data_IF_290517656675
#
_entry.id   IF_290517656675
#
_cell.length_a   1.000
_cell.length_b   1.000
_cell.length_c   1.000
_cell.angle_alpha   90.00
_cell.angle_beta   90.00
_cell.angle_gamma   90.00
#
_symmetry.space_group_name_H-M   'P 1'
#
loop_
_entity.id
_entity.type
_entity.pdbx_description
1 polymer ?
#
# COMPACT_ATOMS: atom_id res chain seq x y z
N UNK A 1 8.96 -8.06 7.47
CA UNK A 1 8.61 -7.53 6.05
C UNK A 1 9.73 -7.13 5.76
N UNK A 2 10.64 -5.90 6.54
CA UNK A 2 11.44 -5.24 5.73
C UNK A 2 12.98 -6.32 5.17
N UNK A 3 12.97 -6.91 5.54
CA UNK A 3 14.07 -8.15 4.52
C UNK A 3 13.62 -8.34 3.54
N UNK A 4 12.08 -8.20 3.30
CA UNK A 4 11.93 -8.59 1.56
C UNK A 4 11.82 -7.63 0.48
N UNK A 5 11.70 -6.84 1.33
CA UNK A 5 11.62 -5.15 0.88
C UNK A 5 13.48 -4.90 0.40
N UNK A 6 14.57 -5.49 1.12
CA UNK A 6 15.59 -5.32 1.21
C UNK A 6 16.09 -5.88 -0.20
N UNK A 7 15.49 -7.16 -0.37
CA UNK A 7 16.11 -8.47 -1.57
C UNK A 7 15.82 -7.80 -2.98
N UNK A 8 14.22 -7.11 -2.82
CA UNK A 8 13.75 -6.87 -3.92
C UNK A 8 14.14 -5.36 -4.48
N UNK A 9 14.76 -4.56 -3.35
CA UNK A 9 15.60 -3.87 -4.19
C UNK A 9 16.95 -3.86 -4.58
N UNK A 10 17.57 -4.80 -3.46
CA UNK A 10 19.07 -5.21 -4.41
C UNK A 10 19.02 -6.10 -5.59
N UNK A 11 18.06 -6.58 -6.16
CA UNK A 11 17.68 -7.99 -7.28
C UNK A 11 17.52 -6.28 -8.47
N UNK A 12 16.90 -5.38 -8.20
CA UNK A 12 16.24 -4.05 -8.65
C UNK A 12 17.61 -3.44 -9.26
N UNK A 13 18.77 -3.04 -7.82
CA UNK A 13 19.85 -2.45 -8.28
C UNK A 13 20.59 -2.94 -9.52
N UNK A 14 20.90 -4.47 -9.04
CA UNK A 14 21.91 -5.36 -10.16
C UNK A 14 21.52 -5.74 -11.06
N UNK A 15 19.85 -5.08 -11.72
CA UNK A 15 19.51 -5.35 -13.15
C UNK A 15 19.77 -4.13 -13.68
N UNK A 16 19.50 -2.86 -13.00
CA UNK A 16 19.76 -1.28 -13.39
C UNK A 16 21.35 -1.73 -13.82
N UNK A 17 22.29 -2.06 -13.22
CA UNK A 17 23.68 -1.92 -13.52
C UNK A 17 23.54 -3.02 -14.72
N UNK A 18 23.25 -4.19 -15.12
CA UNK A 18 23.23 -5.04 -15.88
C UNK A 18 22.65 -4.10 -17.35
N UNK A 19 22.10 -3.35 -17.21
CA UNK A 19 21.13 -2.65 -18.73
C UNK A 19 21.75 -1.77 -18.83
N UNK A 20 22.40 -0.81 -17.75
CA UNK A 20 24.35 0.09 -18.00
C UNK A 20 25.21 -0.27 -18.82
N UNK A 21 25.90 -1.48 -18.64
CA UNK A 21 26.65 -2.30 -18.92
C UNK A 21 26.62 -2.80 -20.57
N UNK A 22 25.32 -3.48 -20.23
CA UNK A 22 24.78 -3.54 -21.73
C UNK A 22 24.57 -2.28 -23.08
N UNK A 23 24.25 -1.16 -22.41
CA UNK A 23 24.21 -0.42 -23.44
C UNK A 23 25.51 0.21 -23.56
N UNK A 24 26.39 0.29 -22.96
CA UNK A 24 27.94 0.82 -22.70
C UNK A 24 28.60 -0.27 -23.72
N UNK A 25 28.50 -1.52 -23.72
CA UNK A 25 28.86 -2.02 -24.72
C UNK A 25 28.46 -1.67 -26.41
N UNK A 26 27.55 -1.99 -26.31
CA UNK A 26 26.31 -1.80 -27.74
C UNK A 26 27.30 -0.22 -28.10
N UNK A 27 27.53 0.99 -27.95
CA UNK A 27 28.07 2.04 -27.84
C UNK A 27 29.30 1.68 -28.04
N UNK A 28 30.05 1.00 -27.77
CA UNK A 28 31.44 0.61 -28.07
C UNK A 28 31.81 -0.08 -29.61
N UNK A 29 30.56 -1.19 -29.70
CA UNK A 29 30.19 -1.50 -31.03
C UNK A 29 29.81 -0.89 -31.98
N UNK A 30 29.37 0.22 -32.02
CA UNK A 30 28.68 1.36 -32.85
C UNK A 30 30.10 1.84 -33.05
N UNK A 31 30.79 2.18 -32.39
CA UNK A 31 31.73 3.06 -32.65
C UNK A 31 33.28 1.98 -33.17
N UNK A 32 33.02 1.22 -33.41
CA UNK A 32 33.81 -0.54 -33.92
C UNK A 32 33.54 -0.08 -35.46
N UNK A 33 32.17 0.17 -35.47
CA UNK A 33 31.66 -0.53 -36.78
C UNK A 33 31.64 1.14 -37.58
N UNK A 34 31.52 2.00 -37.31
CA UNK A 34 31.64 3.03 -37.96
C UNK A 34 32.95 3.49 -37.98
N UNK A 35 34.07 3.23 -37.33
CA UNK A 35 35.73 2.78 -38.13
C UNK A 35 35.81 1.83 -38.97
N UNK A 36 35.57 0.72 -38.77
CA UNK A 36 35.66 0.10 -39.99
C UNK A 36 35.02 0.48 -41.51
N UNK A 37 33.72 1.35 -41.21
CA UNK A 37 33.29 1.51 -42.42
C UNK A 37 34.25 2.88 -42.67
N UNK A 38 35.29 3.54 -42.27
CA UNK A 38 35.55 4.62 -42.71
C UNK A 38 36.82 4.16 -43.39
N UNK A 39 37.45 2.77 -43.00
CA UNK A 39 38.66 2.22 -43.16
C UNK A 39 38.34 1.85 -44.43
N UNK A 40 37.36 0.73 -45.01
CA UNK A 40 36.90 0.35 -45.57
C UNK A 40 36.58 1.29 -46.94
N UNK A 41 36.06 2.44 -46.68
CA UNK A 41 36.11 3.70 -48.12
C UNK A 41 37.36 4.02 -48.30
N UNK A 42 38.14 4.02 -47.33
CA UNK A 42 39.88 4.83 -47.80
C UNK A 42 40.39 3.40 -48.57
N UNK A 43 40.26 2.13 -48.40
CA UNK A 43 40.94 1.08 -49.24
C UNK A 43 40.48 1.10 -50.30
N UNK A 44 39.07 1.02 -50.36
CA UNK A 44 38.66 1.04 -51.86
C UNK A 44 39.02 2.03 -52.64
N UNK A 45 39.27 3.27 -52.23
CA UNK A 45 39.94 4.12 -52.85
C UNK A 45 40.79 4.45 -53.63
N UNK A 46 41.99 3.54 -52.40
CA UNK A 46 43.51 2.99 -52.74
C UNK A 46 43.60 2.20 -53.95
N UNK A 47 42.59 0.94 -54.21
CA UNK A 47 42.74 0.07 -54.81
C UNK A 47 42.25 -0.10 -56.43
N UNK A 48 42.24 1.18 -56.92
CA UNK A 48 41.55 1.68 -58.43
C UNK A 48 42.48 1.60 -59.32
N UNK A 49 43.94 1.13 -59.16
CA UNK A 49 45.25 0.94 -59.52
C UNK A 49 45.54 -0.48 -59.83
N UNK A 50 45.57 -1.04 -60.70
CA UNK A 50 46.09 -2.38 -61.21
C UNK A 50 44.82 -2.89 -62.50
N UNK A 51 45.05 -2.96 -63.64
CA UNK A 51 44.89 -3.58 -64.92
C UNK A 51 43.68 -4.60 -64.85
N UNK A 52 43.67 -5.04 -66.53
CA UNK A 52 42.67 -4.79 -67.84
C UNK A 52 41.98 -6.09 -68.09
N UNK A 53 40.61 -6.01 -68.64
CA UNK A 53 39.93 -7.25 -69.41
C UNK A 53 38.89 -7.49 -68.43
N UNK A 54 37.41 -8.22 -69.24
CA UNK A 54 37.28 -7.68 -70.82
C UNK A 54 35.85 -7.08 -70.76
N UNK A 55 35.48 -6.49 -72.22
CA UNK A 55 34.45 -5.80 -72.32
C UNK A 55 33.26 -5.75 -71.78
N UNK A 56 32.40 -7.46 -71.87
CA UNK A 56 31.16 -7.27 -71.67
C UNK A 56 30.69 -7.44 -70.19
N UNK A 57 31.94 -7.97 -69.23
CA UNK A 57 31.61 -8.25 -68.48
C UNK A 57 31.46 -7.27 -67.47
N UNK A 58 32.25 -5.93 -67.82
CA UNK A 58 32.61 -4.92 -67.18
C UNK A 58 31.16 -3.92 -67.26
N UNK A 59 30.34 -4.61 -68.38
CA UNK A 59 28.81 -3.28 -68.93
C UNK A 59 28.15 -4.10 -67.65
N UNK A 60 27.95 -5.68 -67.39
CA UNK A 60 27.20 -6.36 -66.65
C UNK A 60 27.79 -5.39 -65.30
N UNK A 61 28.75 -5.77 -65.15
CA UNK A 61 29.76 -5.04 -63.32
C UNK A 61 29.35 -3.69 -63.07
N UNK A 62 29.49 -2.27 -64.18
CA UNK A 62 28.80 -1.64 -64.36
C UNK A 62 27.27 -1.07 -63.69
N UNK A 63 26.43 -1.73 -64.98
CA UNK A 63 24.98 -1.89 -63.77
C UNK A 63 24.88 -2.23 -62.78
N UNK A 64 25.20 -3.48 -62.06
CA UNK A 64 25.10 -4.11 -60.89
C UNK A 64 26.11 -2.96 -59.78
N UNK A 65 27.14 -2.70 -60.03
CA UNK A 65 27.42 -1.30 -59.43
C UNK A 65 26.40 -0.33 -59.13
N UNK A 66 26.02 0.58 -60.52
CA UNK A 66 25.15 1.41 -60.25
C UNK A 66 23.87 0.75 -59.73
N UNK A 67 23.06 0.28 -59.40
CA UNK A 67 22.13 -0.45 -58.52
C UNK A 67 22.34 -0.60 -57.05
N UNK A 68 23.49 -1.33 -56.99
CA UNK A 68 24.34 -1.51 -55.30
C UNK A 68 24.37 0.07 -54.78
N UNK A 69 24.81 0.99 -55.74
CA UNK A 69 25.39 2.28 -55.82
C UNK A 69 23.59 3.11 -55.03
N UNK A 70 22.93 3.16 -55.85
CA UNK A 70 21.61 3.46 -55.77
C UNK A 70 20.51 3.06 -54.28
N UNK A 71 20.76 1.71 -54.74
CA UNK A 71 20.17 0.91 -52.82
C UNK A 71 21.01 1.24 -51.63
N UNK A 72 22.44 1.29 -52.14
CA UNK A 72 22.78 2.12 -50.82
C UNK A 72 22.70 3.40 -50.45
N UNK A 73 22.10 4.27 -51.04
CA UNK A 73 22.27 5.71 -50.91
C UNK A 73 20.29 5.66 -50.27
N UNK A 74 19.68 4.96 -51.15
CA UNK A 74 18.51 4.56 -49.90
C UNK A 74 18.63 4.03 -49.20
N UNK A 75 19.16 3.62 -48.62
CA UNK A 75 19.14 3.14 -47.59
C UNK A 75 20.03 3.91 -46.63
N UNK A 76 20.88 4.58 -46.99
CA UNK A 76 22.09 5.97 -46.22
C UNK A 76 20.77 7.11 -45.57
N UNK A 77 19.81 7.17 -46.66
CA UNK A 77 18.49 7.92 -46.30
C UNK A 77 17.84 7.68 -45.24
N UNK A 78 16.83 6.47 -45.02
CA UNK A 78 16.22 5.78 -44.01
C UNK A 78 17.31 5.82 -43.18
N UNK A 79 18.33 5.33 -42.67
CA UNK A 79 19.02 5.25 -41.51
C UNK A 79 19.54 7.02 -41.02
N UNK A 80 19.28 8.13 -41.58
CA UNK A 80 19.45 9.27 -41.45
C UNK A 80 18.39 9.45 -40.32
N UNK A 81 17.27 9.02 -41.20
CA UNK A 81 15.85 9.16 -40.60
C UNK A 81 15.45 8.76 -40.12
N UNK A 82 15.62 7.45 -38.99
CA UNK A 82 15.83 6.97 -38.04
C UNK A 82 16.67 7.13 -36.92
N UNK A 83 17.98 7.81 -37.21
CA UNK A 83 18.63 8.18 -36.92
C UNK A 83 18.02 9.54 -35.54
N UNK A 84 17.68 10.65 -36.53
CA UNK A 84 16.86 11.65 -35.85
C UNK A 84 15.84 11.45 -35.11
N UNK A 85 14.64 10.66 -35.25
CA UNK A 85 13.60 10.08 -35.18
C UNK A 85 14.07 9.69 -33.28
N UNK A 86 14.97 8.46 -33.62
CA UNK A 86 15.72 8.25 -31.88
C UNK A 86 16.41 8.99 -31.32
N UNK A 87 17.15 10.58 -31.98
CA UNK A 87 17.48 11.61 -31.30
C UNK A 87 16.66 12.76 -30.13
N UNK A 88 15.06 12.37 -31.17
CA UNK A 88 14.16 13.36 -30.68
C UNK A 88 13.48 12.18 -29.91
N UNK A 89 13.08 11.24 -29.75
CA UNK A 89 12.96 9.84 -28.18
C UNK A 89 13.74 9.95 -27.14
N UNK A 90 15.10 10.10 -27.44
CA UNK A 90 16.46 10.14 -26.31
C UNK A 90 15.89 12.16 -25.21
N UNK A 91 15.72 12.46 -25.95
CA UNK A 91 15.46 14.20 -25.72
C UNK A 91 14.16 14.34 -25.45
N UNK A 92 13.06 13.37 -25.53
CA UNK A 92 11.96 13.06 -24.76
C UNK A 92 11.94 13.04 -23.37
N UNK A 93 13.01 11.55 -23.62
CA UNK A 93 12.78 10.68 -22.18
C UNK A 93 13.95 11.17 -21.17
N UNK A 94 14.71 12.18 -21.46
CA UNK A 94 15.88 13.08 -20.55
C UNK A 94 14.88 13.94 -20.14
N UNK A 95 14.12 14.67 -20.49
CA UNK A 95 13.17 15.24 -19.96
C UNK A 95 12.28 15.00 -19.31
N UNK A 96 11.28 13.61 -19.36
CA UNK A 96 10.79 12.68 -18.76
C UNK A 96 11.58 12.63 -17.41
N UNK A 97 12.42 12.14 -17.27
CA UNK A 97 13.87 11.49 -16.33
C UNK A 97 14.10 13.08 -14.99
N UNK A 98 13.55 13.80 -15.63
CA UNK A 98 14.06 15.00 -15.03
C UNK A 98 12.80 15.41 -14.53
N UNK A 99 12.11 15.98 -15.25
CA UNK A 99 10.65 15.91 -14.32
C UNK A 99 10.14 14.65 -12.70
N UNK A 100 10.91 13.46 -13.55
CA UNK A 100 10.13 12.73 -12.04
C UNK A 100 11.10 12.54 -11.22
N UNK A 101 12.57 12.87 -11.29
CA UNK A 101 13.56 13.03 -9.88
C UNK A 101 13.16 14.23 -9.14
N UNK A 102 12.44 15.40 -10.02
CA UNK A 102 12.24 16.74 -9.25
C UNK A 102 10.41 15.82 -8.32
N UNK A 103 9.54 15.60 -8.74
CA UNK A 103 8.40 14.91 -8.14
C UNK A 103 9.03 14.32 -6.93
N UNK A 104 10.04 13.09 -7.14
CA UNK A 104 10.38 12.07 -5.65
C UNK A 104 10.93 12.82 -4.78
N UNK A 105 11.93 13.89 -5.17
CA UNK A 105 12.27 14.71 -4.40
C UNK A 105 11.34 15.73 -3.32
N UNK A 106 10.19 15.87 -3.67
CA UNK A 106 9.15 16.80 -3.64
C UNK A 106 8.47 15.95 -2.46
N UNK A 107 8.20 14.74 -3.06
CA UNK A 107 7.67 13.89 -2.01
C UNK A 107 8.34 13.21 -0.83
N UNK A 108 9.74 12.90 -1.04
CA UNK A 108 10.58 12.69 0.37
C UNK A 108 10.51 13.84 0.82
N UNK A 109 10.87 15.25 0.29
CA UNK A 109 10.12 16.54 1.60
C UNK A 109 8.89 16.44 2.10
N UNK A 110 8.00 15.40 1.46
CA UNK A 110 6.56 15.76 1.83
C UNK A 110 6.70 14.86 3.30
N UNK A 111 7.50 13.44 2.74
CA UNK A 111 7.03 12.89 4.03
C UNK A 111 8.70 12.78 5.10
N UNK A 112 9.22 13.68 4.80
CA UNK A 112 10.30 13.89 6.44
C UNK A 112 9.66 15.30 6.84
N UNK A 113 8.76 15.93 6.15
CA UNK A 113 7.60 16.99 7.08
C UNK A 113 6.96 16.35 7.48
N UNK A 114 5.67 15.13 7.13
CA UNK A 114 5.08 14.15 8.14
C UNK A 114 5.70 13.40 8.94
N UNK A 115 7.00 13.55 8.89
CA UNK A 115 7.44 12.15 10.10
C UNK A 115 7.99 13.38 11.18
N UNK A 116 8.60 14.63 10.76
CA UNK A 116 8.58 15.82 11.80
C UNK A 116 7.93 16.49 12.23
N UNK A 117 6.55 16.17 11.94
CA UNK A 117 5.27 17.08 12.61
C UNK A 117 4.84 14.97 13.68
N UNK A 118 4.78 14.33 12.92
CA UNK A 118 4.58 13.39 14.22
C UNK A 118 5.54 13.13 15.56
N UNK A 119 6.68 13.54 15.20
CA UNK A 119 7.74 13.64 15.61
C UNK A 119 7.76 14.64 16.99
N UNK A 120 7.58 15.75 16.85
CA UNK A 120 6.70 17.04 17.32
C UNK A 120 5.92 16.54 17.87
N UNK A 121 4.67 16.20 17.31
CA UNK A 121 3.46 15.52 18.34
C UNK A 121 3.95 14.48 19.13
N UNK A 122 4.43 13.49 19.31
CA UNK A 122 5.35 12.25 19.88
C UNK A 122 6.40 13.65 21.19
N UNK A 123 7.02 14.25 20.96
CA UNK A 123 7.72 14.97 22.17
C UNK A 123 7.07 16.38 22.83
N UNK A 124 6.10 16.78 22.27
CA UNK A 124 4.90 17.73 22.63
C UNK A 124 4.09 17.03 23.82
N UNK A 125 3.86 15.55 23.43
CA UNK A 125 3.48 15.12 24.67
C UNK A 125 4.26 15.10 25.69
N UNK A 126 5.88 14.82 26.17
CA UNK A 126 6.71 14.26 27.07
C UNK A 126 6.78 15.48 27.87
N UNK A 127 6.86 16.73 27.49
CA UNK A 127 7.61 18.25 27.82
C UNK A 127 6.55 18.82 28.50
N UNK A 128 5.42 18.53 28.59
CA UNK A 128 3.96 19.88 29.49
C UNK A 128 2.84 18.54 30.08
N UNK A 129 2.78 17.70 30.58
CA UNK A 129 2.01 17.63 31.96
C UNK A 129 2.89 16.78 32.99
N UNK A 130 2.83 17.06 34.02
CA UNK A 130 2.30 15.93 35.23
C UNK A 130 0.93 15.25 34.90
N UNK A 131 1.13 14.33 34.92
CA UNK A 131 -0.23 13.39 35.28
C UNK A 131 -1.02 13.41 33.86
N UNK A 132 -0.60 12.33 33.05
CA UNK A 132 -1.53 11.26 32.54
C UNK A 132 -0.55 10.11 32.21
N UNK A 133 -0.62 9.60 33.32
CA UNK A 133 -0.36 7.98 33.18
C UNK A 133 -1.67 7.67 32.09
N UNK A 134 -1.10 7.10 30.69
CA UNK A 134 -1.96 5.84 30.42
C UNK A 134 -2.41 4.80 30.63
N UNK A 135 -2.83 5.31 32.19
CA UNK A 135 -3.43 4.32 32.87
C UNK A 135 -4.63 3.59 32.43
N UNK A 136 -5.30 4.50 31.59
CA UNK A 136 -6.27 3.90 30.54
C UNK A 136 -6.03 2.82 29.78
N UNK A 137 -5.25 1.90 29.83
CA UNK A 137 -5.03 0.64 29.86
C UNK A 137 -6.66 -0.30 30.07
N UNK A 138 -7.37 -0.31 29.56
CA UNK A 138 -8.80 -0.71 29.90
C UNK A 138 -8.29 -1.80 30.96
N UNK A 139 -8.23 -2.10 32.30
CA UNK A 139 -7.71 -2.96 32.79
C UNK A 139 -8.47 -4.27 32.75
N UNK A 140 -9.40 -4.38 32.09
CA UNK A 140 -9.97 -5.78 31.68
C UNK A 140 -10.23 -6.09 30.66
N UNK A 141 -9.49 -6.23 29.17
CA UNK A 141 -9.25 -7.07 28.09
C UNK A 141 -8.30 -8.06 28.66
N UNK A 142 -7.51 -8.09 29.44
CA UNK A 142 -6.68 -9.55 30.12
C UNK A 142 -7.45 -9.90 31.37
N UNK A 143 -8.26 -8.95 32.65
CA UNK A 143 -8.49 -9.32 33.54
C UNK A 143 -10.14 -9.44 33.88
N UNK A 144 -10.38 -10.82 32.50
CA UNK A 144 -11.13 -11.70 32.21
C UNK A 144 -11.70 -12.76 33.21
N UNK A 145 -10.48 -12.65 34.18
CA UNK A 145 -10.71 -13.80 35.08
C UNK A 145 -12.12 -13.99 36.17
N UNK A 146 -12.56 -12.74 35.98
CA UNK A 146 -13.91 -13.15 36.65
C UNK A 146 -15.38 -13.89 35.04
N UNK A 147 -14.95 -14.20 33.86
CA UNK A 147 -15.51 -14.88 32.51
C UNK A 147 -14.33 -15.67 32.63
N UNK A 148 -13.83 -16.76 33.73
CA UNK A 148 -13.24 -18.23 33.39
C UNK A 148 -13.89 -19.15 32.49
N UNK A 149 -15.29 -19.69 33.04
CA UNK A 149 -15.69 -20.60 32.16
C UNK A 149 -16.77 -19.62 30.74
N UNK A 150 -15.89 -18.30 30.40
CA UNK A 150 -16.68 -18.12 29.06
C UNK A 150 -15.42 -18.13 28.06
N UNK A 151 -15.85 -18.74 26.97
CA UNK A 151 -15.19 -18.72 25.78
C UNK A 151 -14.84 -17.99 25.00
N UNK A 152 -14.00 -17.01 24.66
CA UNK A 152 -13.67 -16.02 24.03
C UNK A 152 -13.33 -16.09 22.55
N UNK A 153 -13.94 -15.98 21.27
CA UNK A 153 -13.31 -15.59 19.74
C UNK A 153 -12.77 -14.40 20.08
N UNK A 154 -12.90 -13.55 20.16
CA UNK A 154 -11.88 -12.62 19.73
C UNK A 154 -11.91 -11.02 20.16
N UNK A 155 -11.75 -10.37 20.49
CA UNK A 155 -11.07 -9.05 21.28
C UNK A 155 -11.05 -7.90 20.14
N UNK A 156 -11.73 -6.97 20.12
CA UNK A 156 -11.29 -5.75 19.51
C UNK A 156 -11.75 -4.08 19.83
N UNK A 157 -10.74 -3.20 19.88
CA UNK A 157 -10.92 -2.51 20.18
C UNK A 157 -11.31 -1.46 18.88
N UNK A 158 -12.17 -0.19 19.23
CA UNK A 158 -12.66 0.67 18.16
C UNK A 158 -12.47 2.20 18.90
N UNK A 159 -11.78 2.92 18.18
CA UNK A 159 -11.77 4.45 18.28
C UNK A 159 -12.67 5.11 18.07
N UNK A 160 -13.54 5.96 18.59
CA UNK A 160 -14.14 6.74 18.57
C UNK A 160 -13.85 8.46 19.01
N UNK A 161 -14.11 9.00 17.41
CA UNK A 161 -13.05 10.66 17.69
C UNK A 161 -14.30 11.53 17.28
N UNK A 162 -13.63 12.25 17.67
CA UNK A 162 -14.64 13.81 17.87
C UNK A 162 -16.68 13.84 17.55
N UNK A 163 -17.05 14.85 17.25
CA UNK A 163 -18.52 15.04 17.44
C UNK A 163 -19.53 13.91 15.77
N UNK A 164 -18.35 13.87 15.07
CA UNK A 164 -19.11 13.50 13.67
C UNK A 164 -19.94 12.09 13.83
N UNK A 165 -20.56 11.33 13.61
CA UNK A 165 -21.69 10.25 13.37
C UNK A 165 -20.73 9.48 12.82
N UNK A 166 -20.39 8.20 13.15
CA UNK A 166 -19.31 6.82 12.75
C UNK A 166 -20.29 5.87 13.20
N UNK A 167 -20.03 5.05 12.04
CA UNK A 167 -20.14 3.22 12.08
C UNK A 167 -18.98 2.67 11.69
N UNK A 168 -19.52 1.56 13.47
CA UNK A 168 -18.24 0.52 13.05
C UNK A 168 -18.15 -0.61 13.06
N UNK A 169 -18.42 -1.44 11.72
CA UNK A 169 -18.37 -2.75 11.55
C UNK A 169 -17.55 -3.93 12.36
N UNK A 170 -18.33 -5.03 12.26
CA UNK A 170 -17.39 -6.14 13.05
C UNK A 170 -18.61 -7.19 12.44
N UNK A 171 -18.26 -7.71 10.70
CA UNK A 171 -19.05 -8.20 10.38
C UNK A 171 -18.58 -9.53 10.45
N UNK A 172 -17.85 -9.90 10.55
CA UNK A 172 -17.66 -11.34 11.23
C UNK A 172 -17.95 -12.08 12.50
N UNK A 173 -18.32 -11.39 13.09
CA UNK A 173 -19.30 -11.67 14.00
C UNK A 173 -20.56 -11.15 14.22
N UNK A 174 -21.08 -10.02 13.33
CA UNK A 174 -22.62 -9.62 13.24
C UNK A 174 -22.80 -8.68 14.04
N UNK A 175 -21.84 -7.57 14.37
CA UNK A 175 -22.38 -6.30 15.48
C UNK A 175 -21.58 -5.10 14.85
N UNK A 176 -22.44 -4.35 14.71
CA UNK A 176 -22.30 -3.41 14.39
C UNK A 176 -22.43 -1.98 15.55
N UNK A 177 -21.58 -1.18 15.81
CA UNK A 177 -21.90 0.08 16.36
C UNK A 177 -22.13 0.91 15.73
N UNK A 178 -22.87 1.88 16.24
CA UNK A 178 -23.21 3.34 15.62
C UNK A 178 -22.79 4.26 16.90
N UNK A 179 -22.34 5.50 16.35
CA UNK A 179 -22.22 6.33 17.12
C UNK A 179 -23.07 7.55 16.64
N UNK A 180 -23.74 8.16 17.11
CA UNK A 180 -24.13 9.52 16.75
C UNK A 180 -23.24 11.14 16.68
N UNK A 181 -24.02 11.88 15.54
CA UNK A 181 -23.87 12.92 16.00
C UNK A 181 -23.65 13.70 17.54
N UNK A 182 -22.58 14.18 18.10
CA UNK A 182 -22.33 14.80 19.46
C UNK A 182 -22.40 14.36 20.91
N UNK A 183 -22.01 12.92 19.76
CA UNK A 183 -21.87 12.32 21.06
C UNK A 183 -20.47 12.24 22.27
N UNK A 184 -19.46 13.34 21.76
CA UNK A 184 -18.44 13.51 21.71
C UNK A 184 -18.18 14.85 21.68
N UNK A 185 -17.61 15.84 22.85
CA UNK A 185 -17.00 17.14 22.03
C UNK A 185 -15.73 16.60 21.03
N UNK A 186 -15.79 17.55 20.07
CA UNK A 186 -14.92 17.30 18.79
C UNK A 186 -13.26 17.23 18.76
N UNK A 187 -12.42 17.76 20.07
CA UNK A 187 -11.11 17.25 20.34
C UNK A 187 -11.75 15.76 21.23
N UNK A 188 -12.44 14.88 21.31
CA UNK A 188 -12.65 14.10 22.56
C UNK A 188 -12.16 12.79 21.67
N UNK A 189 -11.87 11.77 22.34
CA UNK A 189 -11.72 10.28 21.90
C UNK A 189 -12.24 9.16 22.88
N UNK A 190 -12.73 8.67 22.58
CA UNK A 190 -13.36 7.27 23.45
C UNK A 190 -12.80 5.68 22.56
N UNK A 191 -12.79 4.72 23.48
CA UNK A 191 -11.74 3.49 22.89
C UNK A 191 -13.55 2.81 23.54
N UNK A 192 -13.65 1.73 22.26
CA UNK A 192 -14.65 1.09 22.39
C UNK A 192 -14.07 -0.27 22.77
N UNK A 193 -14.06 -0.96 23.74
CA UNK A 193 -13.59 -2.53 23.70
C UNK A 193 -14.67 -3.37 23.52
N UNK A 194 -14.77 -4.11 22.65
CA UNK A 194 -15.57 -5.52 22.21
C UNK A 194 -14.84 -6.69 22.41
N UNK A 195 -15.50 -7.72 23.20
CA UNK A 195 -15.63 -9.26 22.96
C UNK A 195 -16.08 -10.10 22.92
N UNK A 196 -16.29 -10.43 21.70
CA UNK A 196 -16.97 -11.77 21.47
C UNK A 196 -16.90 -12.89 22.12
N UNK A 197 -17.96 -13.93 22.34
CA UNK A 197 -18.04 -14.78 23.18
C UNK A 197 -18.71 -15.69 22.37
N UNK A 198 -18.31 -16.75 22.97
CA UNK A 198 -18.74 -18.11 21.79
C UNK A 198 -19.30 -19.34 22.15
N UNK A 199 -19.26 -19.08 23.55
CA UNK A 199 -19.26 -19.96 24.83
C UNK A 199 -19.43 -19.81 26.31
N UNK A 200 -20.42 -19.90 26.59
CA UNK A 200 -20.34 -20.16 28.88
C UNK A 200 -21.43 -20.09 29.43
N UNK A 201 -21.48 -20.10 30.56
CA UNK A 201 -22.39 -20.40 31.31
C UNK A 201 -23.36 -18.69 31.73
N UNK A 202 -24.27 -18.67 30.62
CA UNK A 202 -25.29 -17.95 30.72
C UNK A 202 -26.71 -18.30 31.50
N UNK A 203 -26.48 -17.68 32.30
CA UNK A 203 -28.83 -17.78 32.68
C UNK A 203 -29.50 -16.98 31.63
N UNK A 204 -30.22 -17.28 31.11
CA UNK A 204 -31.38 -16.38 30.28
C UNK A 204 -32.38 -16.83 31.27
N UNK A 205 -33.56 -16.05 31.29
CA UNK A 205 -34.81 -16.08 31.33
C UNK A 205 -35.46 -17.31 30.93
N UNK A 206 -36.37 -18.13 31.92
CA UNK A 206 -37.58 -19.25 31.39
C UNK A 206 -37.62 -19.04 30.17
N UNK A 207 -38.22 -19.90 29.41
CA UNK A 207 -38.84 -20.06 28.11
C UNK A 207 -38.33 -19.02 27.27
N UNK A 208 -37.06 -18.93 27.08
CA UNK A 208 -35.59 -17.84 26.13
C UNK A 208 -35.09 -18.61 25.49
N UNK A 209 -34.28 -18.35 24.30
CA UNK A 209 -33.15 -19.06 23.51
C UNK A 209 -32.36 -18.02 22.68
N UNK A 210 -31.39 -18.32 23.10
CA UNK A 210 -29.96 -17.42 22.36
C UNK A 210 -30.12 -17.49 21.42
N UNK A 211 -30.15 -16.24 20.34
CA UNK A 211 -30.08 -16.40 19.12
C UNK A 211 -29.67 -15.57 18.11
N UNK A 212 -28.43 -15.15 18.88
CA UNK A 212 -27.12 -14.29 18.48
C UNK A 212 -25.94 -14.66 19.40
N UNK A 213 -24.37 -14.31 18.60
CA UNK A 213 -23.65 -14.51 19.74
C UNK A 213 -23.73 -13.32 20.98
N UNK A 214 -23.05 -13.28 21.77
CA UNK A 214 -22.90 -12.42 23.15
C UNK A 214 -21.74 -12.17 23.16
N UNK A 215 -21.62 -10.79 23.34
CA UNK A 215 -20.59 -9.10 23.32
C UNK A 215 -20.33 -8.69 24.75
N UNK A 216 -19.53 -8.97 25.47
CA UNK A 216 -19.13 -7.91 26.09
C UNK A 216 -18.08 -6.75 25.68
N UNK A 217 -19.12 -5.32 25.92
CA UNK A 217 -18.79 -3.88 25.86
C UNK A 217 -18.71 -3.26 26.72
N UNK A 218 -17.33 -2.34 26.51
CA UNK A 218 -16.68 -1.63 27.63
C UNK A 218 -16.34 -0.31 27.01
N UNK A 219 -16.95 1.00 27.56
CA UNK A 219 -16.12 1.67 26.77
C UNK A 219 -14.99 2.88 28.12
N UNK A 220 -14.21 3.50 27.19
CA UNK A 220 -13.59 3.87 28.12
C UNK A 220 -14.02 5.52 28.88
N UNK A 221 -15.12 5.71 28.52
CA UNK A 221 -15.55 7.50 29.36
C UNK A 221 -17.06 7.08 28.80
N UNK A 222 -17.79 7.43 29.28
CA UNK A 222 -19.16 7.72 28.69
C UNK A 222 -19.30 8.95 28.08
N UNK A 223 -20.30 8.08 27.46
CA UNK A 223 -20.79 9.18 26.28
C UNK A 223 -21.58 10.35 26.73
N UNK A 224 -21.78 11.26 25.85
CA UNK A 224 -23.22 12.00 26.02
C UNK A 224 -24.08 12.11 25.44
N UNK A 225 -24.37 10.61 24.62
CA UNK A 225 -25.62 10.26 24.41
C UNK A 225 -25.92 9.08 23.98
N UNK A 226 -26.70 8.27 23.70
CA UNK A 226 -26.58 6.39 23.96
C UNK A 226 -25.80 5.99 22.36
N UNK A 227 -24.64 4.91 22.59
CA UNK A 227 -24.52 4.03 21.90
C UNK A 227 -25.46 3.13 21.47
N UNK A 228 -25.32 3.54 19.90
CA UNK A 228 -26.49 2.00 19.28
C UNK A 228 -26.06 1.02 18.63
N UNK A 229 -26.15 -0.62 19.15
CA UNK A 229 -25.30 -1.49 19.06
C UNK A 229 -26.52 -2.16 18.10
N UNK A 230 -26.15 -2.71 16.56
CA UNK A 230 -26.97 -3.87 15.91
C UNK A 230 -26.39 -5.10 16.07
N UNK A 231 -27.22 -5.77 16.31
CA UNK A 231 -26.48 -7.49 16.42
C UNK A 231 -27.06 -8.53 15.27
N UNK A 232 -26.55 -9.13 14.89
CA UNK A 232 -27.10 -10.35 13.46
C UNK A 232 -27.82 -11.35 14.49
N UNK A 233 -28.52 -12.05 14.21
CA UNK A 233 -29.57 -12.84 14.72
C UNK A 233 -29.73 -14.03 13.68
N UNK A 234 -29.76 -15.51 13.99
CA UNK A 234 -30.49 -16.66 13.28
C UNK A 234 -32.06 -17.05 12.93
N UNK A 235 -32.70 -15.97 13.51
CA UNK A 235 -34.10 -16.01 13.12
C UNK A 235 -34.40 -15.84 12.09
N UNK A 236 -35.09 -16.54 11.20
CA UNK A 236 -35.94 -16.30 9.76
C UNK A 236 -37.30 -15.51 10.63
N UNK A 237 -37.42 -14.26 9.95
CA UNK A 237 -38.52 -13.68 9.82
C UNK A 237 -39.31 -14.05 8.76
N UNK A 238 -38.59 -14.09 7.79
CA UNK A 238 -39.48 -13.89 6.52
C UNK A 238 -40.42 -14.43 6.61
N UNK A 239 -41.74 -13.89 5.83
CA UNK A 239 -42.99 -14.02 5.72
C UNK A 239 -43.84 -14.34 7.57
N UNK A 240 -42.66 -13.71 8.37
CA UNK A 240 -43.31 -14.01 10.09
C UNK A 240 -43.23 -12.72 10.53
N UNK A 241 -43.00 -11.60 9.93
CA UNK A 241 -42.21 -10.25 10.72
C UNK A 241 -42.98 -9.57 12.17
N UNK A 242 -44.34 -10.57 12.44
CA UNK A 242 -44.58 -10.34 13.81
C UNK A 242 -44.02 -11.18 15.15
N UNK A 243 -43.11 -11.95 14.50
CA UNK A 243 -42.16 -12.60 15.31
C UNK A 243 -41.21 -11.78 16.08
N UNK A 244 -40.52 -10.44 15.20
CA UNK A 244 -39.84 -9.44 15.45
C UNK A 244 -40.21 -9.19 16.88
N UNK A 245 -41.10 -8.94 17.69
CA UNK A 245 -41.63 -8.42 19.03
C UNK A 245 -40.65 -9.48 19.84
N UNK A 246 -40.89 -10.53 20.07
CA UNK A 246 -39.93 -12.00 21.00
C UNK A 246 -38.61 -11.22 20.80
N UNK A 247 -38.03 -11.17 20.01
CA UNK A 247 -36.47 -10.50 20.16
C UNK A 247 -36.63 -9.46 21.23
N UNK A 248 -35.60 -9.59 22.30
CA UNK A 248 -35.38 -9.01 23.12
C UNK A 248 -33.68 -8.79 23.25
N UNK A 249 -33.16 -7.84 23.92
CA UNK A 249 -31.60 -7.53 24.16
C UNK A 249 -31.27 -8.46 25.61
N UNK A 250 -31.08 -8.80 26.42
CA UNK A 250 -30.56 -9.56 27.19
C UNK A 250 -29.04 -8.61 27.74
N UNK A 251 -29.06 -7.65 28.92
CA UNK A 251 -28.03 -6.89 29.45
C UNK A 251 -27.74 -7.67 30.65
N UNK A 252 -26.51 -7.84 30.90
CA UNK A 252 -26.32 -8.08 31.93
C UNK A 252 -24.94 -7.69 32.61
N UNK A 253 -24.85 -6.58 33.88
CA UNK A 253 -23.68 -5.76 33.92
C UNK A 253 -22.46 -6.94 34.41
N UNK A 254 -21.30 -6.50 34.03
CA UNK A 254 -20.02 -7.75 34.25
C UNK A 254 -19.53 -6.79 35.44
N UNK A 255 -19.87 -7.22 36.40
CA UNK A 255 -19.41 -6.66 37.73
C UNK A 255 -17.29 -7.43 37.86
N UNK A 256 -16.83 -6.06 37.39
CA UNK A 256 -15.46 -6.40 37.74
C UNK A 256 -15.03 -6.13 39.33
N UNK A 257 -14.46 -7.43 39.82
CA UNK A 257 -13.34 -7.65 41.17
C UNK A 257 -12.48 -6.93 40.90
N UNK A 258 -12.57 -5.79 40.99
CA UNK A 258 -11.02 -4.95 41.24
C UNK A 258 -10.47 -5.90 42.27
N UNK A 259 -9.86 -6.24 42.20
CA UNK A 259 -8.88 -6.78 43.98
C UNK A 259 -8.10 -5.48 44.29
N UNK A 260 -8.29 -5.31 45.11
CA UNK A 260 -7.76 -3.66 45.87
C UNK A 260 -6.10 -4.31 46.08
N UNK A 261 -5.26 -2.94 44.82
CA UNK A 261 -4.06 -3.19 45.11
C UNK A 261 -3.92 -2.83 46.39
N UNK A 262 -3.12 -3.70 47.26
CA UNK A 262 -2.41 -3.64 48.33
C UNK A 262 -1.60 -2.52 48.37
N UNK A 263 -1.67 -1.27 48.88
CA UNK A 263 -0.31 -0.54 48.97
C UNK A 263 0.83 -1.40 49.88
N UNK A 264 1.80 -1.66 49.73
CA UNK A 264 2.92 -2.21 49.98
C UNK A 264 3.34 -0.77 50.64
N UNK A 265 3.15 -0.45 52.32
CA UNK A 265 3.95 0.46 52.90
C UNK A 265 5.54 0.47 52.84
#
# INVERSE_FOLDING_TARGET
DNEKLSATVAYSEVYITEIEEEKKQLVEERRQSEEHYFVEKQTTKAKVSVNDVPTELEEENKKVEKQITEELESRFTELEEEKEQVKKQFLIEEQITEELKIKVADNERYIAKLLKEKEQWSQTKETSTKEVQFDYMIPSMDNLGCLSDVQVAEKKLFLIQGDKPQLMNWEKYGLRIGVQEGNLLSSETVEAAVVALVGGQFEFPPNTVLVSAVYAVSLSKPLLKRLKLEIQHCVDLTGQPDLAQYLKFAIAPVHLTMQPFLEDK
#
